data_IF_192645243172
#
_entry.id   IF_192645243172
#
_cell.length_a   1.000
_cell.length_b   1.000
_cell.length_c   1.000
_cell.angle_alpha   90.00
_cell.angle_beta   90.00
_cell.angle_gamma   90.00
#
_symmetry.space_group_name_H-M   'P 1'
#
loop_
_entity.id
_entity.type
_entity.pdbx_description
1 polymer ?
#
# COMPACT_ATOMS: atom_id res chain seq x y z
N UNK A 1 69.27 31.04 4.96
CA UNK A 1 70.93 31.54 5.80
C UNK A 1 70.52 31.87 7.24
N UNK A 2 70.76 31.09 8.47
CA UNK A 2 71.30 31.69 9.42
C UNK A 2 70.76 32.29 10.36
N UNK A 3 70.08 32.47 11.15
CA UNK A 3 70.37 31.84 13.38
C UNK A 3 69.74 31.02 13.85
N UNK A 4 70.04 30.01 14.65
CA UNK A 4 69.54 29.92 15.76
C UNK A 4 69.56 30.47 16.89
N UNK A 5 69.19 30.97 17.54
CA UNK A 5 70.01 31.54 19.02
C UNK A 5 69.11 30.77 20.28
N UNK A 6 70.10 29.78 20.46
CA UNK A 6 69.52 28.76 21.51
C UNK A 6 70.11 29.73 23.24
N UNK A 7 68.74 29.51 24.26
CA UNK A 7 69.06 29.85 25.37
C UNK A 7 68.50 29.35 26.70
N UNK A 8 69.68 28.80 26.84
CA UNK A 8 69.03 27.07 28.25
C UNK A 8 69.49 27.91 29.20
N UNK A 9 68.29 28.13 30.33
CA UNK A 9 68.18 28.15 31.94
C UNK A 9 67.15 26.92 32.15
N UNK A 10 67.70 26.18 33.54
CA UNK A 10 67.39 25.58 34.26
C UNK A 10 65.93 25.03 34.42
N UNK A 11 65.78 23.79 34.49
CA UNK A 11 64.89 23.26 35.33
C UNK A 11 64.55 23.26 36.57
N UNK A 12 63.45 24.04 37.45
CA UNK A 12 62.76 23.19 38.38
C UNK A 12 61.72 22.56 38.51
N UNK A 13 61.73 21.73 38.90
CA UNK A 13 61.35 20.38 38.86
C UNK A 13 60.34 20.25 39.88
N UNK A 14 58.73 19.41 39.67
CA UNK A 14 57.85 18.88 40.31
C UNK A 14 56.84 19.74 40.49
N UNK A 15 55.12 18.98 39.71
CA UNK A 15 54.19 19.85 40.00
C UNK A 15 53.17 19.07 39.09
N UNK A 16 52.86 18.16 38.74
CA UNK A 16 52.17 17.47 38.12
C UNK A 16 50.44 17.33 38.69
N UNK A 17 50.08 18.27 38.00
CA UNK A 17 48.18 17.54 37.76
C UNK A 17 47.18 18.35 36.42
N UNK A 18 46.73 17.47 35.43
CA UNK A 18 46.05 17.16 34.98
C UNK A 18 44.99 18.22 34.73
N UNK A 19 45.34 18.34 33.05
CA UNK A 19 44.58 18.77 32.01
C UNK A 19 42.99 18.30 31.94
N UNK A 20 41.94 19.15 32.26
CA UNK A 20 40.50 19.13 32.31
C UNK A 20 40.28 20.04 31.29
N UNK A 21 40.75 20.09 29.75
CA UNK A 21 39.18 20.93 28.64
C UNK A 21 38.45 19.86 28.39
N UNK A 22 37.50 21.07 28.69
CA UNK A 22 36.08 20.62 28.87
C UNK A 22 35.30 20.59 27.43
N UNK A 23 35.67 20.01 26.64
CA UNK A 23 34.89 19.83 25.40
C UNK A 23 33.49 19.31 25.46
N UNK A 24 32.54 20.33 24.83
CA UNK A 24 31.55 20.43 24.67
C UNK A 24 30.97 19.27 23.56
N UNK A 25 31.23 17.74 23.55
CA UNK A 25 31.31 16.97 23.26
C UNK A 25 29.05 16.73 22.83
N UNK A 26 28.32 17.56 21.41
CA UNK A 26 27.15 17.27 21.48
C UNK A 26 26.87 15.83 20.67
N UNK A 27 26.67 14.60 21.51
CA UNK A 27 26.42 13.59 21.07
C UNK A 27 24.70 14.26 20.00
N UNK A 28 25.11 14.13 18.90
CA UNK A 28 23.98 14.07 18.21
C UNK A 28 23.35 12.45 17.76
N UNK A 29 22.50 11.82 18.26
CA UNK A 29 22.34 10.45 18.42
C UNK A 29 21.83 10.54 16.52
N UNK A 30 22.23 9.11 15.75
CA UNK A 30 22.07 9.32 14.07
C UNK A 30 20.32 9.08 14.36
N UNK A 31 19.82 9.84 13.77
CA UNK A 31 18.09 10.00 13.44
C UNK A 31 18.19 8.54 12.57
N UNK A 32 17.27 7.48 12.97
CA UNK A 32 17.33 6.46 12.05
C UNK A 32 16.34 6.62 11.28
N UNK A 33 16.56 7.69 9.97
CA UNK A 33 15.38 7.81 9.24
C UNK A 33 15.84 6.88 7.78
N UNK A 34 14.79 5.92 7.68
CA UNK A 34 15.80 5.51 5.97
C UNK A 34 15.78 6.47 5.30
N UNK A 35 17.21 6.88 4.38
CA UNK A 35 17.12 7.16 3.52
C UNK A 35 15.85 7.11 2.02
N UNK A 36 15.77 8.52 1.21
CA UNK A 36 14.75 8.30 0.04
C UNK A 36 15.62 7.07 -0.34
N UNK A 37 14.23 6.56 -1.11
CA UNK A 37 14.74 5.42 -2.11
C UNK A 37 15.16 6.17 -3.28
N UNK A 38 16.04 5.58 -4.05
CA UNK A 38 16.82 5.79 -5.05
C UNK A 38 15.81 5.62 -6.29
N UNK A 39 15.92 6.38 -7.09
CA UNK A 39 15.09 6.43 -8.57
C UNK A 39 14.97 4.76 -9.25
N UNK A 40 16.34 3.99 -8.85
CA UNK A 40 16.70 2.79 -8.75
C UNK A 40 15.60 1.62 -8.19
N UNK A 41 15.68 1.81 -6.99
CA UNK A 41 14.57 1.02 -5.72
C UNK A 41 13.43 0.79 -5.76
N UNK A 42 13.03 2.60 -6.26
CA UNK A 42 11.58 2.90 -6.84
C UNK A 42 10.68 2.70 -7.70
N UNK A 43 11.79 1.67 -8.63
CA UNK A 43 11.29 1.03 -9.79
C UNK A 43 11.36 -0.23 -10.05
N UNK A 44 12.35 -0.75 -9.43
CA UNK A 44 12.28 -2.35 -8.88
C UNK A 44 11.39 -2.75 -8.07
N UNK A 45 10.82 -1.50 -7.02
CA UNK A 45 9.94 -1.41 -6.12
C UNK A 45 8.28 -1.42 -6.90
N UNK A 46 8.10 -2.46 -8.13
CA UNK A 46 7.16 -3.08 -8.81
C UNK A 46 6.23 -3.42 -7.22
N UNK A 47 5.07 -2.33 -7.21
CA UNK A 47 4.54 -2.70 -6.17
C UNK A 47 3.48 -3.34 -5.28
N UNK A 48 4.63 -3.80 -4.15
CA UNK A 48 4.15 -5.27 -3.22
C UNK A 48 2.49 -4.65 -3.28
N UNK A 49 1.40 -5.76 -3.47
CA UNK A 49 0.61 -4.59 -3.12
C UNK A 49 -0.63 -4.78 -4.35
N UNK A 50 -0.17 -4.22 -5.10
CA UNK A 50 -1.16 -3.71 -6.47
C UNK A 50 -1.25 -4.54 -7.30
N UNK A 51 -2.60 -4.71 -7.55
CA UNK A 51 -3.15 -5.05 -8.78
C UNK A 51 -4.17 -4.07 -9.71
N UNK A 52 -3.76 -4.47 -11.13
CA UNK A 52 -4.39 -3.96 -12.19
C UNK A 52 -5.69 -4.71 -13.33
N UNK A 53 -6.46 -4.07 -13.12
CA UNK A 53 -7.27 -5.22 -13.79
C UNK A 53 -8.18 -3.85 -14.80
N UNK A 54 -8.52 -4.14 -16.07
CA UNK A 54 -9.35 -3.36 -16.77
C UNK A 54 -10.74 -3.81 -16.34
N UNK A 55 -11.78 -2.92 -16.40
CA UNK A 55 -13.29 -3.23 -16.14
C UNK A 55 -14.07 -3.22 -17.33
N UNK A 56 -13.71 -2.45 -18.35
CA UNK A 56 -13.92 -2.26 -20.08
C UNK A 56 -12.58 -2.22 -20.65
N UNK A 57 -12.73 -2.37 -21.88
CA UNK A 57 -11.65 -1.42 -23.02
C UNK A 57 -11.41 -0.13 -22.92
N UNK A 58 -12.28 0.78 -22.29
CA UNK A 58 -11.94 2.34 -21.83
C UNK A 58 -11.43 2.23 -20.39
N UNK A 59 -11.44 1.68 -19.58
CA UNK A 59 -11.84 1.62 -18.14
C UNK A 59 -10.71 0.76 -17.46
N UNK A 60 -10.00 1.08 -16.65
CA UNK A 60 -9.18 0.36 -15.87
C UNK A 60 -9.26 0.71 -14.62
N UNK A 61 -8.66 -0.57 -13.27
CA UNK A 61 -9.29 -0.25 -11.76
C UNK A 61 -7.86 -0.72 -11.20
N UNK A 62 -7.30 -0.04 -10.86
CA UNK A 62 -6.20 0.01 -9.88
C UNK A 62 -6.15 -0.28 -8.17
N UNK A 63 -6.10 -1.57 -7.66
CA UNK A 63 -5.95 -1.94 -6.36
C UNK A 63 -4.38 -1.54 -5.63
N UNK A 64 -4.33 -1.11 -4.60
CA UNK A 64 -3.09 -1.20 -4.08
C UNK A 64 -3.58 -1.00 -2.41
N UNK A 65 -2.66 -2.05 -2.12
CA UNK A 65 -2.20 -1.91 -0.53
C UNK A 65 -1.74 -0.46 0.01
N UNK A 66 -1.54 -0.54 1.09
CA UNK A 66 -0.76 0.42 1.68
C UNK A 66 0.70 -0.21 2.22
N UNK A 67 1.46 0.71 1.73
CA UNK A 67 3.07 -0.17 2.08
C UNK A 67 3.14 -0.53 4.12
N UNK A 68 2.98 0.86 4.36
CA UNK A 68 3.52 0.99 6.03
C UNK A 68 2.35 -0.16 6.65
N UNK A 69 1.36 -0.61 5.87
CA UNK A 69 0.09 -1.50 6.89
C UNK A 69 0.77 -3.00 6.99
N UNK A 70 0.15 -3.59 8.08
CA UNK A 70 0.56 -4.74 8.46
C UNK A 70 -0.29 -5.39 7.13
N UNK A 71 0.56 -6.56 6.68
CA UNK A 71 0.05 -8.04 5.94
C UNK A 71 -1.06 -8.51 6.32
N UNK A 72 -1.76 -8.73 7.30
CA UNK A 72 -2.79 -9.18 8.26
C UNK A 72 -3.70 -8.33 8.02
N UNK A 73 -4.09 -7.22 8.05
CA UNK A 73 -5.12 -6.38 8.07
C UNK A 73 -4.92 -5.13 7.66
N UNK A 74 -5.78 -3.87 7.08
CA UNK A 74 -5.71 -3.07 6.66
C UNK A 74 -7.10 -2.12 6.07
N UNK A 75 -6.07 -1.37 4.61
CA UNK A 75 -6.83 -0.70 3.83
C UNK A 75 -6.47 -1.23 2.32
N UNK A 76 -7.56 -1.12 1.37
CA UNK A 76 -7.13 -1.15 0.44
C UNK A 76 -7.82 0.05 -0.37
N UNK A 77 -7.29 1.26 -1.14
CA UNK A 77 -7.34 1.63 -2.32
C UNK A 77 -7.79 0.71 -3.55
N UNK A 78 -9.19 1.25 -4.01
CA UNK A 78 -9.09 1.28 -5.71
C UNK A 78 -9.40 2.22 -5.93
N UNK A 79 -9.27 2.77 -7.50
CA UNK A 79 -8.58 3.87 -8.22
C UNK A 79 -9.27 3.15 -10.06
N UNK A 80 -10.20 4.26 -10.25
CA UNK A 80 -10.67 3.95 -11.33
C UNK A 80 -9.70 5.19 -12.41
N UNK A 81 -9.64 4.31 -13.85
CA UNK A 81 -8.93 5.03 -14.50
C UNK A 81 -9.61 5.36 -15.55
N UNK A 82 -9.72 6.09 -16.85
CA UNK A 82 -10.15 6.44 -18.33
C UNK A 82 -9.16 6.03 -18.80
N UNK A 83 -9.09 5.30 -19.70
CA UNK A 83 -7.97 5.17 -20.96
C UNK A 83 -8.27 5.66 -21.85
N UNK A 84 -7.69 7.17 -22.20
CA UNK A 84 -7.92 7.67 -23.21
C UNK A 84 -6.53 7.60 -24.00
N UNK A 85 -5.60 7.64 -23.92
CA UNK A 85 -4.20 6.75 -24.15
C UNK A 85 -3.51 5.60 -24.26
N UNK A 86 -3.65 4.72 -24.40
CA UNK A 86 -2.92 3.61 -24.32
C UNK A 86 -1.67 3.30 -23.87
N UNK A 87 -0.46 4.34 -24.00
CA UNK A 87 0.53 4.42 -23.66
C UNK A 87 0.57 5.08 -22.23
N UNK A 88 -0.84 5.86 -21.82
CA UNK A 88 -0.81 6.32 -20.88
C UNK A 88 -1.72 5.80 -20.02
N UNK A 89 -2.01 5.11 -19.86
CA UNK A 89 -3.38 4.60 -19.44
C UNK A 89 -3.85 5.37 -17.83
N UNK A 90 -3.22 5.38 -17.14
CA UNK A 90 -3.38 6.24 -15.97
C UNK A 90 -4.05 8.10 -15.59
N UNK A 91 -3.56 8.34 -16.63
CA UNK A 91 -3.46 10.01 -16.34
C UNK A 91 -4.82 10.48 -16.60
N UNK A 92 -6.18 10.16 -16.81
CA UNK A 92 -7.43 10.03 -16.78
C UNK A 92 -8.26 9.28 -15.09
N UNK A 93 -7.64 9.94 -14.35
CA UNK A 93 -8.44 9.51 -12.77
C UNK A 93 -10.33 10.02 -13.29
N UNK A 94 -10.56 9.09 -12.87
CA UNK A 94 -12.35 9.25 -12.70
C UNK A 94 -12.59 9.50 -11.50
N UNK A 95 -12.62 8.17 -10.75
CA UNK A 95 -12.64 8.00 -9.27
C UNK A 95 -12.13 6.83 -8.29
N UNK A 96 -12.70 6.87 -7.31
CA UNK A 96 -11.76 5.62 -6.15
C UNK A 96 -12.68 5.50 -5.11
N UNK A 97 -12.09 4.64 -4.49
CA UNK A 97 -13.09 4.22 -3.30
C UNK A 97 -11.66 3.60 -2.09
N UNK A 98 -11.99 3.63 -1.20
CA UNK A 98 -11.24 3.09 -0.24
C UNK A 98 -11.91 2.30 1.19
N UNK A 99 -11.49 0.91 1.05
CA UNK A 99 -12.77 -0.56 1.50
C UNK A 99 -11.20 -0.86 2.88
N UNK A 100 -11.95 -1.21 3.78
CA UNK A 100 -11.17 -2.17 5.12
C UNK A 100 -10.72 -3.58 4.41
N UNK A 101 -9.59 -4.26 4.90
CA UNK A 101 -8.94 -5.58 4.12
C UNK A 101 -8.87 -6.30 5.48
N UNK A 102 -9.26 -7.66 5.66
CA UNK A 102 -8.85 -8.72 6.11
C UNK A 102 -7.72 -9.52 5.46
N UNK A 103 -6.71 -8.96 6.15
CA UNK A 103 -5.57 -10.10 5.14
C UNK A 103 -4.62 -9.35 3.74
N UNK A 104 -4.72 -10.11 3.07
CA UNK A 104 -3.51 -9.55 1.61
C UNK A 104 -4.53 -9.83 0.47
N UNK A 105 -4.49 -8.68 -0.53
CA UNK A 105 -5.13 -8.63 -1.89
C UNK A 105 -4.77 -10.51 -2.56
N UNK A 106 -5.29 -10.45 -2.83
CA UNK A 106 -4.51 -12.13 -4.18
C UNK A 106 -4.95 -11.67 -5.36
N UNK A 107 -6.40 -11.24 -5.60
CA UNK A 107 -6.79 -11.17 -7.17
C UNK A 107 -7.73 -9.63 -7.20
N UNK A 108 -7.61 -9.46 -8.14
CA UNK A 108 -8.35 -8.01 -8.91
C UNK A 108 -9.15 -8.24 -10.20
N UNK A 109 -10.47 -8.86 -9.99
CA UNK A 109 -11.19 -9.59 -11.11
C UNK A 109 -12.31 -8.53 -11.62
N UNK A 110 -11.89 -8.25 -13.28
CA UNK A 110 -13.51 -8.09 -13.62
C UNK A 110 -14.28 -9.46 -14.36
N UNK A 111 -15.55 -9.34 -13.74
CA UNK A 111 -16.23 -10.01 -14.19
C UNK A 111 -17.60 -9.40 -14.26
N UNK A 112 -18.85 -10.20 -15.57
CA UNK A 112 -20.24 -9.42 -15.84
C UNK A 112 -21.11 -10.27 -15.18
N UNK A 113 -21.69 -9.75 -14.50
CA UNK A 113 -23.08 -10.11 -13.26
C UNK A 113 -23.91 -9.37 -14.57
N UNK A 114 -25.12 -9.98 -14.34
CA UNK A 114 -26.32 -9.84 -15.46
C UNK A 114 -26.17 -8.95 -16.42
N UNK A 115 -25.10 -8.69 -17.33
CA UNK A 115 -24.76 -7.91 -18.43
C UNK A 115 -24.20 -6.27 -18.20
N UNK A 116 -23.93 -6.49 -16.87
CA UNK A 116 -23.35 -5.06 -16.21
C UNK A 116 -21.23 -5.79 -15.96
N UNK A 117 -20.42 -4.90 -16.36
CA UNK A 117 -18.77 -5.29 -16.00
C UNK A 117 -19.09 -4.70 -14.27
N UNK A 118 -18.39 -5.60 -13.51
CA UNK A 118 -18.45 -5.12 -12.10
C UNK A 118 -17.11 -5.89 -11.91
N UNK A 119 -16.64 -5.39 -10.48
CA UNK A 119 -15.04 -5.52 -10.22
C UNK A 119 -15.29 -6.32 -8.95
N UNK A 120 -14.13 -7.69 -8.34
CA UNK A 120 -14.21 -8.09 -7.87
C UNK A 120 -12.78 -8.13 -7.11
N UNK A 121 -12.60 -7.59 -5.60
CA UNK A 121 -11.66 -7.13 -5.38
C UNK A 121 -11.66 -8.97 -4.01
N UNK A 122 -10.10 -9.80 -4.49
CA UNK A 122 -9.78 -10.91 -3.72
C UNK A 122 -9.02 -10.98 -2.60
N UNK A 123 -9.28 -10.81 -1.30
CA UNK A 123 -8.06 -11.08 -0.11
C UNK A 123 -8.12 -12.55 0.54
N UNK A 124 -7.00 -12.58 1.06
CA UNK A 124 -6.58 -13.87 1.86
C UNK A 124 -6.15 -13.64 3.05
N UNK A 125 -7.33 -14.27 4.37
CA UNK A 125 -7.05 -14.17 5.75
C UNK A 125 -5.59 -14.64 6.15
N UNK A 126 -4.88 -13.62 7.32
CA UNK A 126 -3.29 -13.93 7.17
C UNK A 126 -3.58 -15.24 8.48
N UNK A 127 -4.50 -15.76 8.68
CA UNK A 127 -4.87 -16.76 10.06
C UNK A 127 -4.81 -18.03 8.59
N UNK A 128 -4.74 -19.23 10.25
CA UNK A 128 -4.37 -20.07 9.69
C UNK A 128 -5.17 -21.15 9.13
N UNK A 129 -6.51 -20.35 8.62
CA UNK A 129 -7.25 -21.39 7.66
C UNK A 129 -7.25 -20.81 6.08
N UNK A 130 -6.53 -19.45 6.17
CA UNK A 130 -6.26 -19.19 4.55
C UNK A 130 -7.54 -19.06 4.03
N UNK A 131 -8.51 -18.39 4.51
CA UNK A 131 -9.91 -18.08 3.72
C UNK A 131 -10.11 -16.64 2.88
N UNK A 132 -10.95 -17.06 2.04
CA UNK A 132 -10.67 -16.02 1.18
C UNK A 132 -12.21 -15.52 1.37
N UNK A 133 -12.08 -14.06 1.17
CA UNK A 133 -12.63 -12.99 1.32
C UNK A 133 -13.07 -11.92 0.05
N UNK A 134 -14.16 -11.55 -0.21
CA UNK A 134 -14.65 -10.76 -1.51
C UNK A 134 -15.32 -9.92 -1.58
N UNK A 135 -14.83 -9.15 -2.03
CA UNK A 135 -15.67 -7.60 -1.72
C UNK A 135 -16.09 -7.47 -3.66
N UNK A 136 -17.74 -7.16 -3.87
CA UNK A 136 -17.79 -6.72 -5.19
C UNK A 136 -18.15 -5.11 -5.34
N UNK A 137 -17.48 -4.26 -6.67
CA UNK A 137 -17.94 -2.94 -7.14
C UNK A 137 -18.52 -3.32 -7.95
N UNK A 138 -19.32 -2.00 -8.27
CA UNK A 138 -20.08 -1.30 -9.35
C UNK A 138 -19.24 0.18 -9.69
N UNK A 139 -19.61 0.08 -11.28
CA UNK A 139 -18.77 1.62 -11.73
C UNK A 139 -20.08 2.07 -11.89
N UNK A 140 -21.31 2.97 -11.44
CA UNK A 140 -22.38 3.48 -11.84
C UNK A 140 -22.73 5.03 -11.23
N UNK A 141 -23.15 5.83 -12.24
CA UNK A 141 -23.01 7.32 -11.63
C UNK A 141 -21.73 8.16 -11.43
N UNK A 142 -21.00 7.61 -12.47
CA UNK A 142 -19.35 8.14 -11.60
C UNK A 142 -18.79 7.67 -10.25
N UNK A 143 -19.09 7.11 -9.54
CA UNK A 143 -18.72 5.91 -8.23
C UNK A 143 -18.40 5.09 -8.71
N UNK A 144 -17.63 4.53 -8.12
CA UNK A 144 -17.17 3.23 -7.65
C UNK A 144 -17.37 2.65 -6.34
N UNK A 145 -18.79 1.74 -6.38
CA UNK A 145 -19.46 1.26 -4.88
C UNK A 145 -19.33 0.23 -4.53
N UNK A 146 -19.45 -0.25 -3.58
CA UNK A 146 -19.31 -1.79 -3.00
C UNK A 146 -20.86 -2.05 -2.90
N UNK A 147 -21.33 -3.14 -3.62
CA UNK A 147 -22.53 -3.44 -3.34
C UNK A 147 -22.59 -4.84 -3.00
N UNK A 148 -21.40 -5.89 -2.31
CA UNK A 148 -21.84 -6.47 -1.70
C UNK A 148 -20.64 -6.98 -1.21
N UNK A 149 -20.27 -7.93 -0.03
CA UNK A 149 -18.95 -8.57 0.14
C UNK A 149 -19.41 -10.07 0.40
N UNK A 150 -18.44 -10.71 1.07
CA UNK A 150 -18.47 -12.22 1.27
C UNK A 150 -17.31 -12.52 1.88
N UNK A 151 -16.83 -13.53 2.98
CA UNK A 151 -16.07 -13.66 4.26
C UNK A 151 -15.87 -15.28 4.44
N UNK A 152 -14.73 -15.57 4.35
CA UNK A 152 -14.45 -17.14 5.25
C UNK A 152 -14.97 -18.22 4.23
N UNK A 153 -14.21 -18.16 3.17
CA UNK A 153 -14.65 -19.08 1.93
C UNK A 153 -13.02 -19.74 1.64
N UNK A 154 -13.46 -21.30 1.75
CA UNK A 154 -12.12 -22.12 1.45
C UNK A 154 -11.64 -21.76 -0.01
N UNK A 155 -12.30 -21.67 -1.13
CA UNK A 155 -12.08 -21.74 -2.58
C UNK A 155 -12.65 -20.22 -2.96
N UNK A 156 -12.44 -20.13 -4.17
CA UNK A 156 -12.88 -18.79 -4.76
C UNK A 156 -13.72 -19.24 -5.64
N UNK A 157 -14.63 -20.79 -5.86
CA UNK A 157 -15.66 -21.15 -6.35
C UNK A 157 -16.95 -20.81 -5.39
N UNK A 158 -16.79 -21.21 -4.60
CA UNK A 158 -17.36 -20.80 -3.32
C UNK A 158 -17.75 -19.14 -2.71
N UNK A 159 -16.99 -18.74 -3.12
CA UNK A 159 -16.62 -17.27 -2.86
C UNK A 159 -17.41 -16.64 -3.98
N UNK A 160 -17.35 -16.70 -5.11
CA UNK A 160 -18.23 -16.72 -6.62
C UNK A 160 -19.14 -16.98 -6.09
N UNK A 161 -20.10 -17.70 -5.89
CA UNK A 161 -20.81 -18.41 -5.82
C UNK A 161 -22.00 -18.10 -4.45
N UNK A 162 -21.35 -17.72 -3.28
CA UNK A 162 -21.62 -16.78 -2.42
C UNK A 162 -22.54 -15.05 -2.82
N UNK A 163 -20.72 -14.55 -3.55
CA UNK A 163 -21.73 -13.55 -4.12
C UNK A 163 -22.69 -13.10 -4.92
N UNK A 164 -22.62 -14.17 -6.18
CA UNK A 164 -24.00 -14.50 -6.72
C UNK A 164 -25.73 -15.05 -6.09
N UNK A 165 -25.53 -15.21 -5.21
CA UNK A 165 -26.54 -15.74 -4.12
C UNK A 165 -26.94 -14.21 -3.44
N UNK A 166 -25.85 -13.45 -2.72
CA UNK A 166 -25.94 -12.43 -1.92
C UNK A 166 -26.61 -11.64 -3.18
N UNK A 167 -26.45 -11.01 -3.74
CA UNK A 167 -26.87 -10.44 -5.15
C UNK A 167 -28.25 -10.51 -5.56
N UNK A 168 -28.61 -12.03 -5.84
CA UNK A 168 -30.04 -12.35 -6.06
C UNK A 168 -31.01 -12.19 -4.87
N UNK A 169 -30.22 -12.31 -3.96
CA UNK A 169 -31.41 -12.19 -2.51
C UNK A 169 -31.82 -10.65 -2.35
N UNK A 170 -31.01 -9.81 -2.34
CA UNK A 170 -30.67 -8.54 -2.46
C UNK A 170 -31.94 -7.93 -3.40
N UNK A 171 -31.91 -8.27 -4.95
CA UNK A 171 -32.78 -7.75 -5.28
C UNK A 171 -34.47 -8.35 -5.31
N UNK A 172 -34.69 -9.82 -4.98
CA UNK A 172 -35.49 -10.13 -4.34
C UNK A 172 -36.64 -9.43 -3.41
N UNK A 173 -35.85 -8.92 -2.63
CA UNK A 173 -36.10 -8.59 -1.09
C UNK A 173 -36.48 -6.63 -1.69
N UNK A 174 -35.91 -6.12 -2.89
CA UNK A 174 -36.31 -4.99 -3.26
C UNK A 174 -37.79 -5.37 -4.51
N UNK A 175 -37.94 -6.18 -4.49
CA UNK A 175 -39.28 -6.43 -5.60
C UNK A 175 -40.35 -6.43 -5.04
N UNK A 176 -39.97 -7.21 -3.35
CA UNK A 176 -40.79 -7.32 -2.12
C UNK A 176 -41.47 -6.12 -1.18
N UNK A 177 -41.18 -5.09 -1.61
CA UNK A 177 -41.28 -4.10 -0.82
C UNK A 177 -42.15 -2.99 -1.65
N UNK A 178 -42.25 -3.20 -2.73
CA UNK A 178 -43.59 -2.51 -3.97
C UNK A 178 -44.59 -3.31 -4.22
#
# INVERSE_FOLDING_TARGET
MNRVTTAFVRASTFGVALTMILGCESTQSPALWPSAPTTDEASESLVKGQFTQALTPELIVVANEVSWEPRSIGSVSLRLYQVANPNYPFDQFVTGTIVPRDGTIVALEAVTLEQSPVMVLITQSAGSGGYLNGMLFEYSGGALTQITESYGHQSREALMAALERKIGNAKVRQISKN
#
